data_IF_150467682370
#
_entry.id   IF_150467682370
#
_cell.length_a   1.000
_cell.length_b   1.000
_cell.length_c   1.000
_cell.angle_alpha   90.00
_cell.angle_beta   90.00
_cell.angle_gamma   90.00
#
_symmetry.space_group_name_H-M   'P 1'
#
loop_
_entity.id
_entity.type
_entity.pdbx_description
1 polymer ?
#
# COMPACT_ATOMS: atom_id res chain seq x y z
N UNK A 1 34.42 -10.50 -19.33
CA UNK A 1 32.58 -10.14 -19.22
C UNK A 1 32.50 -9.72 -17.99
N UNK A 2 32.30 -8.81 -17.50
CA UNK A 2 31.59 -8.11 -16.38
C UNK A 2 30.09 -8.47 -16.17
N UNK A 3 29.82 -9.60 -15.74
CA UNK A 3 28.11 -9.82 -15.42
C UNK A 3 28.02 -8.35 -14.38
N UNK A 4 27.71 -7.62 -14.74
CA UNK A 4 26.47 -6.80 -14.10
C UNK A 4 25.07 -7.14 -13.49
N UNK A 5 25.58 -8.02 -12.25
CA UNK A 5 24.71 -8.63 -11.79
C UNK A 5 23.46 -7.53 -11.00
N UNK A 6 22.91 -6.78 -11.33
CA UNK A 6 21.70 -6.41 -11.00
C UNK A 6 21.10 -6.75 -10.33
N UNK A 7 21.56 -6.65 -8.67
CA UNK A 7 20.83 -7.58 -7.86
C UNK A 7 19.55 -7.23 -7.57
N UNK A 8 17.76 -7.29 -8.41
CA UNK A 8 16.94 -6.58 -8.41
C UNK A 8 16.08 -7.05 -6.96
N UNK A 9 16.14 -6.20 -5.74
CA UNK A 9 15.35 -6.19 -4.60
C UNK A 9 14.00 -6.78 -4.36
N UNK A 10 13.07 -7.19 -4.07
CA UNK A 10 11.66 -7.27 -3.89
C UNK A 10 11.11 -7.03 -2.53
N UNK A 11 10.65 -5.77 -1.98
CA UNK A 11 10.21 -5.73 -1.18
C UNK A 11 8.62 -5.39 -0.78
N UNK A 12 8.04 -6.61 0.72
CA UNK A 12 6.47 -6.12 0.54
C UNK A 12 6.17 -5.42 1.77
N UNK A 13 5.70 -4.13 1.77
CA UNK A 13 5.01 -3.22 2.70
C UNK A 13 3.69 -3.86 3.01
N UNK A 14 3.40 -3.67 4.50
CA UNK A 14 2.01 -3.78 5.08
C UNK A 14 1.44 -2.69 4.91
N UNK A 15 0.19 -2.22 4.51
CA UNK A 15 -0.29 -0.96 4.90
C UNK A 15 -1.48 -1.01 5.13
N UNK A 16 -1.91 0.15 6.02
CA UNK A 16 -3.55 0.21 6.13
C UNK A 16 -3.78 1.48 5.55
N UNK A 17 -5.31 1.52 4.87
CA UNK A 17 -5.47 2.49 4.37
C UNK A 17 -7.00 2.80 4.80
N UNK A 18 -7.76 4.16 4.20
CA UNK A 18 -8.96 4.40 4.84
C UNK A 18 -9.60 5.23 4.01
N UNK A 19 -11.17 5.02 3.91
CA UNK A 19 -12.15 6.66 3.73
C UNK A 19 -13.01 6.41 4.23
N UNK A 20 -14.14 7.03 4.36
CA UNK A 20 -15.16 7.79 4.58
C UNK A 20 -16.40 7.44 3.97
N UNK A 21 -16.39 7.16 2.30
CA UNK A 21 -16.80 6.42 1.38
C UNK A 21 -17.20 5.31 0.78
N UNK A 22 -15.79 4.63 0.57
CA UNK A 22 -15.82 3.17 0.08
C UNK A 22 -14.83 2.47 -0.06
N UNK A 23 -14.73 1.48 0.20
CA UNK A 23 -13.56 0.43 -0.09
C UNK A 23 -12.21 0.51 -1.23
N UNK A 24 -12.86 0.77 -2.21
CA UNK A 24 -12.47 1.48 -3.49
C UNK A 24 -11.79 2.56 -3.44
N UNK A 25 -12.43 3.89 -2.52
CA UNK A 25 -11.44 4.85 -2.59
C UNK A 25 -10.33 4.75 -1.55
N UNK A 26 -10.49 3.74 -0.20
CA UNK A 26 -9.43 3.25 0.56
C UNK A 26 -8.49 2.75 -0.15
N UNK A 27 -8.54 1.74 -1.13
CA UNK A 27 -7.53 1.32 -1.74
C UNK A 27 -6.65 2.90 -2.47
N UNK A 28 -7.21 3.70 -3.32
CA UNK A 28 -7.21 3.90 -4.00
C UNK A 28 -6.64 5.28 -3.18
N UNK A 29 -6.61 5.60 -2.03
CA UNK A 29 -5.96 6.19 -1.08
C UNK A 29 -4.74 5.55 -0.65
N UNK A 30 -4.56 4.75 -0.28
CA UNK A 30 -3.63 3.72 -0.11
C UNK A 30 -2.54 4.00 -0.96
N UNK A 31 -2.91 3.64 -2.50
CA UNK A 31 -1.91 3.47 -3.56
C UNK A 31 -1.59 5.43 -3.42
N UNK A 32 -2.35 6.23 -3.45
CA UNK A 32 -1.63 7.31 -3.76
C UNK A 32 -0.59 8.17 -2.73
N UNK A 33 -0.87 7.18 -1.29
CA UNK A 33 0.02 7.92 -0.11
C UNK A 33 1.72 6.95 -0.71
N UNK A 34 1.22 5.92 -0.93
CA UNK A 34 2.57 4.89 -1.59
C UNK A 34 3.33 5.68 -2.30
N UNK A 35 2.70 6.36 -3.70
CA UNK A 35 3.38 6.65 -4.54
C UNK A 35 3.95 8.50 -4.39
N UNK A 36 3.17 9.28 -3.61
CA UNK A 36 3.79 10.51 -2.66
C UNK A 36 4.47 10.23 -1.85
N UNK A 37 4.47 9.01 -1.15
CA UNK A 37 5.65 9.11 0.00
C UNK A 37 7.43 9.25 -0.05
N UNK A 38 7.94 9.32 0.59
CA UNK A 38 9.69 9.28 0.68
C UNK A 38 9.95 7.60 0.33
N UNK A 39 9.80 6.85 -0.47
CA UNK A 39 10.30 5.85 -0.95
C UNK A 39 12.07 5.98 -1.43
N UNK A 40 12.72 5.06 -1.28
CA UNK A 40 13.97 5.07 -2.04
C UNK A 40 13.65 5.64 -3.72
N UNK A 41 14.33 6.30 -4.32
CA UNK A 41 14.74 6.77 -5.50
C UNK A 41 14.28 5.80 -6.42
N UNK A 42 14.63 4.65 -6.60
CA UNK A 42 14.59 3.21 -7.41
C UNK A 42 13.32 2.80 -6.90
N UNK A 43 12.82 2.56 -5.74
CA UNK A 43 11.33 1.87 -5.50
C UNK A 43 10.19 2.02 -6.46
N UNK A 44 9.96 1.05 -7.03
CA UNK A 44 8.62 1.11 -8.27
C UNK A 44 7.67 0.12 -7.60
N UNK A 45 6.84 0.53 -7.25
CA UNK A 45 5.23 -0.16 -6.69
C UNK A 45 4.59 -0.75 -7.82
N UNK A 46 4.76 -2.19 -7.85
CA UNK A 46 4.37 -3.06 -9.17
C UNK A 46 3.05 -3.65 -9.05
N UNK A 47 2.43 -4.31 -7.80
CA UNK A 47 1.36 -4.79 -7.39
C UNK A 47 0.81 -4.63 -5.71
N UNK A 48 -0.36 -4.93 -5.69
CA UNK A 48 -0.63 -4.87 -4.28
C UNK A 48 -1.72 -6.00 -3.60
N UNK A 49 -1.82 -6.93 -2.97
CA UNK A 49 -3.18 -7.42 -2.59
C UNK A 49 -3.92 -7.11 -1.31
N UNK A 50 -5.06 -7.07 -1.45
CA UNK A 50 -6.11 -6.60 -0.44
C UNK A 50 -6.30 -8.14 0.55
N UNK A 51 -5.24 -8.02 1.59
CA UNK A 51 -5.48 -9.30 2.75
C UNK A 51 -6.46 -9.08 3.83
N UNK A 52 -7.02 -7.64 3.78
CA UNK A 52 -8.15 -7.40 5.04
C UNK A 52 -9.15 -6.21 4.30
N UNK A 53 -10.26 -6.33 4.09
CA UNK A 53 -11.66 -5.13 4.84
C UNK A 53 -12.10 -5.09 5.90
N UNK A 54 -12.18 -3.99 6.75
CA UNK A 54 -12.56 -3.58 7.68
C UNK A 54 -13.75 -2.58 7.78
N UNK A 55 -14.76 -2.51 8.92
CA UNK A 55 -15.46 -1.28 8.42
C UNK A 55 -15.40 -0.91 10.06
N UNK A 56 -15.07 0.97 10.53
CA UNK A 56 -15.75 1.57 11.66
C UNK A 56 -17.69 1.37 11.51
N UNK A 57 -18.22 0.88 12.81
CA UNK A 57 -19.07 1.19 12.48
C UNK A 57 -19.82 2.08 14.17
N UNK A 58 -20.71 2.94 13.49
CA UNK A 58 -21.21 4.00 14.49
C UNK A 58 -22.15 3.73 14.94
N UNK A 59 -22.21 3.51 16.23
CA UNK A 59 -23.37 2.85 16.42
C UNK A 59 -24.32 3.90 17.84
N UNK A 60 -25.69 4.23 17.49
CA UNK A 60 -26.41 5.22 18.24
C UNK A 60 -27.52 4.52 18.86
N UNK A 61 -28.44 5.12 19.88
CA UNK A 61 -29.60 4.48 19.78
C UNK A 61 -31.01 4.28 18.71
N UNK A 62 -30.49 5.42 17.43
CA UNK A 62 -31.89 5.09 16.27
C UNK A 62 -30.66 4.57 14.94
N UNK A 63 -29.33 4.47 15.16
CA UNK A 63 -28.06 3.98 13.81
C UNK A 63 -27.90 3.77 14.14
N UNK A 64 -27.25 2.60 13.08
CA UNK A 64 -25.99 1.73 13.17
C UNK A 64 -25.60 2.00 11.67
N UNK A 65 -24.60 2.40 11.41
CA UNK A 65 -24.13 2.49 9.76
C UNK A 65 -22.15 2.27 10.15
N UNK A 66 -21.60 1.75 8.56
CA UNK A 66 -20.40 2.12 8.44
C UNK A 66 -20.09 3.11 8.41
N UNK A 67 -19.18 3.82 8.89
CA UNK A 67 -18.45 5.81 9.06
C UNK A 67 -17.26 5.78 8.31
N UNK A 68 -16.46 4.11 8.78
CA UNK A 68 -15.13 4.59 7.72
C UNK A 68 -14.76 3.05 7.46
N UNK A 69 -14.73 2.99 5.89
CA UNK A 69 -14.08 1.69 5.53
C UNK A 69 -12.30 1.66 5.44
N UNK A 70 -11.98 0.83 5.65
CA UNK A 70 -10.68 0.61 6.00
C UNK A 70 -10.29 -0.95 5.31
N UNK A 71 -8.73 -0.88 4.35
CA UNK A 71 -8.32 -1.97 3.90
C UNK A 71 -7.14 -2.31 4.19
N UNK A 72 -6.27 -3.46 4.49
CA UNK A 72 -5.15 -3.60 4.72
C UNK A 72 -4.55 -4.41 3.31
N UNK A 73 -3.58 -4.00 3.06
CA UNK A 73 -2.79 -4.29 1.72
C UNK A 73 -1.68 -4.60 2.02
N UNK A 74 -0.78 -6.00 0.90
CA UNK A 74 0.34 -6.01 1.16
C UNK A 74 0.39 -5.80 -0.20
N UNK A 75 1.69 -4.66 -0.55
CA UNK A 75 2.04 -3.94 -1.43
C UNK A 75 3.80 -4.47 -1.82
N UNK A 76 3.78 -4.34 -3.15
CA UNK A 76 4.99 -5.25 -3.81
C UNK A 76 6.15 -3.74 -4.40
N UNK A 77 7.07 -3.51 -4.33
CA UNK A 77 7.94 -2.58 -4.98
C UNK A 77 9.50 -3.73 -5.12
N UNK A 78 9.90 -2.97 -6.37
CA UNK A 78 10.83 -3.78 -6.87
C UNK A 78 12.17 -2.49 -6.86
N UNK A 79 13.53 -2.61 -6.53
CA UNK A 79 14.49 -1.86 -6.46
C UNK A 79 15.65 -1.99 -6.77
N UNK A 80 17.01 -1.28 -7.74
CA UNK A 80 17.95 -1.46 -7.78
C UNK A 80 18.81 -1.36 -6.88
N UNK A 81 19.96 -1.82 -6.19
CA UNK A 81 20.80 -1.27 -5.04
C UNK A 81 22.26 -1.45 -6.60
N UNK A 82 22.20 -0.11 -6.41
CA UNK A 82 24.02 -0.02 -7.16
C UNK A 82 24.55 0.04 -5.74
N UNK A 83 25.77 -1.49 -6.19
CA UNK A 83 26.97 -1.28 -5.17
C UNK A 83 27.75 -0.50 -5.85
N UNK A 84 27.55 0.57 -5.34
CA UNK A 84 28.94 1.48 -5.36
C UNK A 84 30.21 0.99 -5.05
N UNK A 85 31.53 1.16 -6.58
CA UNK A 85 32.54 0.32 -6.07
C UNK A 85 33.58 1.69 -5.94
#
# INVERSE_FOLDING_TARGET
MHTTNSNEHQDIIRILASSDKSFDEAVQNGVRQLVSGHHHQSLRFTNFEVVQMQGIIQHDDNRCEVTIFQVVMDVAGKHKHDHDH
#
